data_IF_391433356302
#
_entry.id   IF_391433356302
#
_cell.length_a   1.000
_cell.length_b   1.000
_cell.length_c   1.000
_cell.angle_alpha   90.00
_cell.angle_beta   90.00
_cell.angle_gamma   90.00
#
_symmetry.space_group_name_H-M   'P 1'
#
loop_
_entity.id
_entity.type
_entity.pdbx_description
1 polymer ?
#
# COMPACT_ATOMS: atom_id res chain seq x y z
N UNK A 1 14.98 13.21 5.38
CA UNK A 1 13.95 12.73 4.22
C UNK A 1 12.70 12.28 4.54
N UNK A 2 11.76 11.92 4.19
CA UNK A 2 10.76 10.70 4.62
C UNK A 2 11.54 9.32 5.01
N UNK A 3 10.83 8.64 6.13
CA UNK A 3 11.38 7.02 6.08
C UNK A 3 11.01 6.17 5.35
N UNK A 4 10.01 6.22 4.54
CA UNK A 4 10.14 5.75 3.26
C UNK A 4 10.57 5.66 2.00
N UNK A 5 11.06 6.89 1.42
CA UNK A 5 11.76 7.51 0.80
C UNK A 5 13.35 7.19 0.90
N UNK A 6 13.69 7.03 2.30
CA UNK A 6 15.05 6.63 2.60
C UNK A 6 14.86 4.72 2.35
N UNK A 7 14.09 4.42 2.61
CA UNK A 7 13.36 2.68 2.57
C UNK A 7 13.86 2.51 1.34
N UNK A 8 12.90 2.66 0.06
CA UNK A 8 12.96 2.73 -1.38
C UNK A 8 14.66 2.97 -1.44
N UNK A 9 14.92 4.23 -1.52
CA UNK A 9 16.60 4.41 -1.78
C UNK A 9 17.70 3.29 -1.46
N UNK A 10 17.74 2.87 -0.14
CA UNK A 10 18.59 1.84 0.27
C UNK A 10 18.76 0.76 -0.12
N UNK A 11 17.61 0.37 -0.92
CA UNK A 11 17.05 -0.74 -1.71
C UNK A 11 17.42 -0.87 -2.76
N UNK A 12 17.56 0.45 -3.83
CA UNK A 12 18.08 0.83 -5.20
C UNK A 12 19.42 0.56 -5.00
N UNK A 13 20.05 0.94 -4.29
CA UNK A 13 21.66 0.95 -3.73
C UNK A 13 22.24 -0.06 -3.48
N UNK A 14 21.54 -0.77 -3.07
CA UNK A 14 22.06 -2.60 -3.06
C UNK A 14 21.69 -2.93 -4.15
N UNK A 15 21.10 -2.39 -5.40
CA UNK A 15 20.86 -3.45 -6.89
C UNK A 15 19.77 -4.29 -6.76
N UNK A 16 18.81 -4.00 -5.37
CA UNK A 16 17.59 -4.87 -5.49
C UNK A 16 16.54 -4.31 -6.54
N UNK A 17 16.34 -5.57 -7.12
CA UNK A 17 14.81 -4.88 -8.15
C UNK A 17 13.60 -4.86 -7.10
N UNK A 18 12.86 -3.57 -7.39
CA UNK A 18 11.61 -3.60 -6.53
C UNK A 18 10.12 -3.84 -7.02
N UNK A 19 9.26 -4.14 -6.19
CA UNK A 19 7.88 -4.43 -6.72
C UNK A 19 7.18 -3.52 -5.58
N UNK A 20 6.24 -3.33 -6.38
CA UNK A 20 5.41 -2.86 -5.63
C UNK A 20 3.69 -2.78 -5.96
N UNK A 21 2.48 -3.78 -4.79
CA UNK A 21 1.27 -4.06 -5.63
C UNK A 21 0.24 -2.75 -5.17
N UNK A 22 -0.42 -2.43 -6.13
CA UNK A 22 -1.49 -1.66 -6.33
C UNK A 22 -2.84 -2.18 -6.23
N UNK A 23 -3.05 -1.82 -4.29
CA UNK A 23 -4.52 -2.35 -3.96
C UNK A 23 -5.41 -0.82 -4.56
N UNK A 24 -6.45 -1.73 -5.23
CA UNK A 24 -7.88 -0.53 -5.61
C UNK A 24 -8.79 -0.74 -3.75
N UNK A 25 -9.06 0.10 -3.45
CA UNK A 25 -9.71 0.27 -1.91
C UNK A 25 -11.33 0.05 -2.33
N UNK A 26 -11.37 0.30 -3.76
CA UNK A 26 -13.60 0.04 -4.20
C UNK A 26 -13.67 -1.16 -3.51
N UNK A 27 -15.00 -1.58 -2.38
CA UNK A 27 -14.95 -2.38 -2.37
C UNK A 27 -14.22 -3.72 -1.65
N UNK A 28 -13.40 -3.12 -0.70
CA UNK A 28 -12.36 -4.52 0.14
C UNK A 28 -13.21 -5.63 0.94
N UNK A 29 -12.85 -6.25 1.13
CA UNK A 29 -13.23 -7.64 2.04
C UNK A 29 -11.86 -7.48 2.70
N UNK A 30 -12.16 -7.67 4.00
CA UNK A 30 -11.09 -7.46 5.13
C UNK A 30 -10.22 -8.85 5.15
N UNK A 31 -11.01 -10.38 5.30
CA UNK A 31 -10.21 -11.30 5.14
C UNK A 31 -9.67 -12.07 3.86
N UNK A 32 -10.45 -11.34 2.77
CA UNK A 32 -9.72 -11.72 1.53
C UNK A 32 -8.27 -11.09 1.28
N UNK A 33 -8.38 -9.79 1.73
CA UNK A 33 -7.37 -8.36 1.64
C UNK A 33 -6.20 -9.13 2.96
N UNK A 34 -6.31 -9.03 4.00
CA UNK A 34 -5.10 -10.08 4.68
C UNK A 34 -4.45 -11.46 4.04
N UNK A 35 -5.28 -12.31 3.36
CA UNK A 35 -4.79 -13.39 3.19
C UNK A 35 -4.04 -13.37 1.92
N UNK A 36 -4.61 -11.83 1.00
CA UNK A 36 -3.87 -11.93 -0.43
C UNK A 36 -2.71 -10.95 -0.02
N UNK A 37 -2.55 -10.06 0.76
CA UNK A 37 -1.41 -9.19 1.49
C UNK A 37 -0.26 -10.16 1.70
N UNK A 38 -0.37 -11.24 2.99
CA UNK A 38 0.19 -11.82 2.83
C UNK A 38 1.16 -12.95 1.58
N UNK A 39 -0.17 -13.40 0.75
CA UNK A 39 0.64 -13.93 -0.48
C UNK A 39 1.74 -12.92 -1.18
N UNK A 40 0.88 -11.85 -1.58
CA UNK A 40 1.48 -10.81 -2.12
C UNK A 40 2.91 -10.47 -1.44
N UNK A 41 3.12 -10.64 0.13
CA UNK A 41 4.69 -10.46 0.33
C UNK A 41 5.42 -11.47 0.14
N UNK A 42 5.00 -12.84 0.53
CA UNK A 42 5.52 -14.06 -0.15
C UNK A 42 6.10 -13.88 -1.10
N UNK A 43 5.22 -13.56 -2.16
CA UNK A 43 5.48 -12.81 -3.86
C UNK A 43 6.72 -12.11 -3.95
N UNK A 44 7.28 -11.62 -3.08
CA UNK A 44 8.15 -10.85 -2.72
C UNK A 44 7.84 -8.82 -3.05
N UNK A 45 6.38 -8.79 -2.98
CA UNK A 45 6.37 -7.13 -2.76
C UNK A 45 6.95 -6.54 -1.95
N UNK A 46 7.88 -5.03 -1.71
CA UNK A 46 8.59 -4.56 -1.28
C UNK A 46 7.70 -3.36 -0.44
N UNK A 47 6.40 -2.87 -1.28
CA UNK A 47 5.28 -1.88 -0.39
C UNK A 47 4.12 -2.30 -1.53
N UNK A 48 3.01 -1.77 -0.70
CA UNK A 48 1.84 -1.47 -1.32
C UNK A 48 1.66 -0.20 -1.44
N UNK A 49 0.87 0.12 -2.31
CA UNK A 49 0.12 1.29 -2.93
C UNK A 49 -1.34 0.84 -2.82
N UNK A 50 -2.18 2.39 -2.60
CA UNK A 50 -3.33 2.43 -2.70
C UNK A 50 -3.96 3.17 -3.16
N UNK A 51 -5.28 3.07 -4.12
CA UNK A 51 -5.57 3.55 -5.13
C UNK A 51 -5.94 3.12 -6.43
N UNK A 52 -6.06 3.97 -7.63
CA UNK A 52 -6.60 3.29 -8.77
C UNK A 52 -8.13 3.37 -9.23
N UNK A 53 -8.80 3.55 -8.25
CA UNK A 53 -10.21 3.74 -9.04
C UNK A 53 -10.95 5.55 -8.48
N UNK A 54 -11.34 6.10 -9.64
CA UNK A 54 -12.43 7.07 -8.91
C UNK A 54 -13.13 7.10 -7.85
N UNK A 55 -14.10 6.09 -7.94
CA UNK A 55 -15.17 6.12 -6.64
C UNK A 55 -15.06 5.41 -5.08
N UNK A 56 -13.95 5.70 -5.18
CA UNK A 56 -13.22 5.33 -3.47
C UNK A 56 -13.72 6.24 -2.55
N UNK A 57 -14.27 5.70 -1.11
CA UNK A 57 -14.64 6.36 0.03
C UNK A 57 -13.09 6.74 0.41
N UNK A 58 -13.10 7.99 1.71
CA UNK A 58 -11.96 7.80 2.48
C UNK A 58 -11.99 6.52 3.76
N UNK A 59 -13.31 6.56 3.77
CA UNK A 59 -13.64 5.34 4.95
C UNK A 59 -12.94 4.00 4.39
N UNK A 60 -12.77 3.62 3.05
CA UNK A 60 -12.59 2.31 2.34
C UNK A 60 -11.35 2.62 2.08
N UNK A 61 -10.43 3.63 1.81
CA UNK A 61 -8.55 4.01 1.53
C UNK A 61 -8.28 3.99 3.12
N UNK A 62 -9.02 4.20 4.47
CA UNK A 62 -8.67 4.18 5.34
C UNK A 62 -8.75 2.66 6.19
N UNK A 63 -9.41 2.07 5.36
CA UNK A 63 -9.49 0.55 6.08
C UNK A 63 -8.53 -0.23 6.11
N UNK A 64 -8.70 0.03 3.77
CA UNK A 64 -7.55 -0.61 3.20
C UNK A 64 -6.48 -0.36 4.04
N UNK A 65 -5.91 1.28 4.41
CA UNK A 65 -4.72 0.92 5.12
C UNK A 65 -4.07 0.56 5.87
N UNK A 66 -4.94 0.69 6.78
CA UNK A 66 -4.97 -0.44 8.21
C UNK A 66 -4.84 -1.55 8.07
N UNK A 67 -5.31 -2.08 7.50
CA UNK A 67 -4.95 -4.09 7.33
C UNK A 67 -3.72 -3.75 6.72
N UNK A 68 -3.44 -3.11 5.32
CA UNK A 68 -2.20 -3.46 5.05
C UNK A 68 -0.90 -3.18 5.96
N UNK A 69 -0.88 -2.18 6.71
CA UNK A 69 0.26 -1.86 7.52
C UNK A 69 0.10 -2.83 8.16
N UNK A 70 -0.55 -3.69 9.04
CA UNK A 70 -0.85 -4.89 9.64
C UNK A 70 0.21 -6.16 9.30
N UNK A 71 0.79 -5.88 8.06
CA UNK A 71 1.58 -6.46 7.13
C UNK A 71 2.85 -6.48 7.22
N UNK A 72 3.48 -5.21 7.99
CA UNK A 72 4.96 -4.62 7.91
C UNK A 72 5.48 -4.32 6.91
N UNK A 73 4.65 -4.03 5.98
CA UNK A 73 5.53 -3.39 4.90
C UNK A 73 4.82 -1.82 4.73
N UNK A 74 5.28 -0.51 3.90
CA UNK A 74 4.90 0.17 3.49
C UNK A 74 3.56 0.28 2.95
N UNK A 75 2.88 1.35 3.46
CA UNK A 75 1.48 1.72 2.53
C UNK A 75 1.58 3.02 1.87
N UNK A 76 1.45 3.54 0.44
CA UNK A 76 2.14 4.48 -0.54
C UNK A 76 0.56 4.59 -0.56
N UNK A 77 0.18 6.42 -0.91
CA UNK A 77 -0.97 6.50 -1.25
C UNK A 77 -0.39 6.75 -2.98
N UNK A 78 -1.49 5.97 -3.64
CA UNK A 78 -1.30 6.25 -5.16
C UNK A 78 -1.92 7.17 -6.11
N UNK A 79 -2.45 8.66 -6.00
CA UNK A 79 -3.33 9.51 -6.17
C UNK A 79 -3.87 9.43 -7.41
N UNK A 80 -5.44 8.66 -7.25
CA UNK A 80 -6.42 8.46 -8.16
C UNK A 80 -7.18 10.11 -7.68
N UNK A 81 -7.83 10.26 -6.70
CA UNK A 81 -8.34 11.32 -6.60
C UNK A 81 -8.20 11.83 -5.04
N UNK A 82 -8.68 13.14 -4.30
CA UNK A 82 -8.62 13.09 -3.12
C UNK A 82 -9.23 12.43 -1.88
N UNK A 83 -10.05 11.36 -2.04
CA UNK A 83 -10.49 10.27 -1.47
C UNK A 83 -9.66 9.22 -0.98
N UNK A 84 -8.51 8.85 -1.32
CA UNK A 84 -7.46 8.33 -1.17
C UNK A 84 -6.34 8.53 -0.39
N UNK A 85 -6.64 10.12 -0.02
CA UNK A 85 -5.85 10.39 1.23
C UNK A 85 -6.22 9.89 2.27
N UNK A 86 -5.34 9.43 3.17
CA UNK A 86 -5.63 8.90 4.73
C UNK A 86 -4.37 8.85 5.11
N UNK A 87 -4.63 9.29 7.10
CA UNK A 87 -3.66 9.30 7.40
C UNK A 87 -3.16 8.02 8.33
N UNK A 88 -3.43 6.90 7.48
CA UNK A 88 -2.80 5.85 7.93
C UNK A 88 -1.93 5.08 6.83
N UNK A 89 -1.30 5.72 5.82
CA UNK A 89 -0.78 5.36 5.06
C UNK A 89 0.74 6.29 5.37
N UNK A 90 1.94 5.55 5.09
CA UNK A 90 2.98 6.18 5.47
C UNK A 90 4.29 7.13 4.25
N UNK A 91 3.22 7.31 3.31
CA UNK A 91 3.69 8.41 2.26
C UNK A 91 2.59 8.68 1.04
#
# INVERSE_FOLDING_TARGET
MSRVHEYIRSKIERGEKLHFTLIDPDRVNVDELEKTSKSLIEAGTDAFMIGGSLAVTPEEASLTAKILKEQGLPVIVFPGNINCLTPYADA
#
